data_IF_670585879875
#
_entry.id   IF_670585879875
#
_cell.length_a   1.000
_cell.length_b   1.000
_cell.length_c   1.000
_cell.angle_alpha   90.00
_cell.angle_beta   90.00
_cell.angle_gamma   90.00
#
_symmetry.space_group_name_H-M   'P 1'
#
loop_
_entity.id
_entity.type
_entity.pdbx_description
1 polymer ?
#
# COMPACT_ATOMS: atom_id res chain seq x y z
N UNK A 1 -10.59 0.10 6.79
CA UNK A 1 -9.42 -0.46 7.60
C UNK A 1 -8.40 0.47 7.78
N UNK A 2 -7.23 1.27 6.49
CA UNK A 2 -6.51 1.96 6.54
C UNK A 2 -7.27 3.40 6.81
N UNK A 3 -8.33 3.71 6.33
CA UNK A 3 -8.96 5.24 6.61
C UNK A 3 -9.15 5.30 7.71
N UNK A 4 -9.86 3.90 8.47
CA UNK A 4 -9.88 3.65 10.11
C UNK A 4 -8.32 3.97 10.83
N UNK A 5 -7.56 3.21 10.18
CA UNK A 5 -5.71 3.57 11.03
C UNK A 5 -5.34 4.49 11.03
N UNK A 6 -5.84 5.69 9.75
CA UNK A 6 -5.21 6.88 9.99
C UNK A 6 -6.16 7.70 10.47
N UNK A 7 -7.54 7.79 11.05
CA UNK A 7 -8.12 8.52 11.69
C UNK A 7 -7.60 9.37 13.04
N UNK A 8 -7.24 8.44 13.57
CA UNK A 8 -6.54 9.33 14.89
C UNK A 8 -5.56 9.76 14.57
N UNK A 9 -4.93 9.87 13.75
CA UNK A 9 -3.08 10.80 13.31
C UNK A 9 -3.73 11.83 12.14
N UNK A 10 -4.72 12.28 11.71
CA UNK A 10 -5.72 13.14 10.74
C UNK A 10 -6.12 13.75 11.77
N UNK A 11 -7.67 13.42 12.36
CA UNK A 11 -8.76 14.09 12.89
C UNK A 11 -8.42 14.88 14.45
N UNK A 12 -8.70 15.81 14.33
CA UNK A 12 -8.82 16.09 15.87
C UNK A 12 -9.58 16.07 17.06
N UNK A 13 -10.75 15.96 16.62
CA UNK A 13 -11.71 14.88 17.62
C UNK A 13 -11.13 13.20 17.80
N UNK A 14 -10.44 12.85 16.92
CA UNK A 14 -10.67 11.13 17.48
C UNK A 14 -9.07 10.89 18.09
N UNK A 15 -9.68 10.74 19.30
CA UNK A 15 -7.88 10.16 20.49
C UNK A 15 -8.74 8.73 20.51
N UNK A 16 -9.45 8.25 20.02
CA UNK A 16 -9.66 6.46 20.00
C UNK A 16 -8.21 5.85 19.52
N UNK A 17 -7.71 4.57 20.27
CA UNK A 17 -6.91 3.71 19.99
C UNK A 17 -7.18 2.42 19.22
N UNK A 18 -6.22 2.71 18.27
CA UNK A 18 -7.07 1.64 17.37
C UNK A 18 -7.04 0.12 17.95
N UNK A 19 -7.98 -0.91 17.41
CA UNK A 19 -8.50 -1.85 17.80
C UNK A 19 -7.59 -3.00 18.00
N UNK A 20 -6.63 -2.92 16.86
CA UNK A 20 -5.60 -4.39 16.64
C UNK A 20 -4.18 -3.71 17.85
N UNK A 21 -3.80 -2.27 18.08
CA UNK A 21 -3.41 -2.08 19.03
C UNK A 21 -3.90 -2.23 20.75
N UNK A 22 -5.10 -1.95 20.94
CA UNK A 22 -6.04 -1.94 22.37
C UNK A 22 -5.73 -3.90 22.51
N UNK A 23 -5.26 -4.62 21.57
CA UNK A 23 -6.18 -5.89 21.61
C UNK A 23 -4.77 -6.58 21.75
N UNK A 24 -3.83 -5.57 21.75
CA UNK A 24 -2.17 -5.99 21.90
C UNK A 24 -1.61 -6.67 21.23
N UNK A 25 -2.17 -6.31 19.67
CA UNK A 25 -1.17 -7.36 18.85
C UNK A 25 0.22 -6.13 18.17
N UNK A 26 0.15 -5.00 18.70
CA UNK A 26 1.74 -4.26 18.74
C UNK A 26 1.56 -3.80 17.25
N UNK A 27 0.19 -3.63 16.61
CA UNK A 27 0.52 -3.40 15.15
C UNK A 27 -1.02 -3.04 14.89
N UNK A 28 -1.01 -1.72 14.47
CA UNK A 28 -2.01 -0.75 14.41
C UNK A 28 -2.99 -0.99 12.70
N UNK A 29 -4.00 -0.98 12.45
CA UNK A 29 -4.94 -1.86 11.53
C UNK A 29 -3.96 -1.53 10.12
N UNK A 30 -3.75 -0.16 10.18
CA UNK A 30 -3.31 0.50 8.71
C UNK A 30 -1.95 -0.21 8.17
N UNK A 31 -1.21 -0.30 9.36
CA UNK A 31 -0.07 -1.45 8.83
C UNK A 31 -0.17 -2.57 8.48
N UNK A 32 -1.33 -3.14 9.55
CA UNK A 32 -1.80 -4.66 8.83
C UNK A 32 -2.32 -4.78 7.40
N UNK A 33 -2.87 -3.82 7.05
CA UNK A 33 -3.47 -3.68 5.16
C UNK A 33 -2.75 -3.43 4.65
N UNK A 34 -1.57 -2.47 4.83
CA UNK A 34 0.01 -2.41 3.92
C UNK A 34 0.62 -3.55 3.73
N UNK A 35 0.92 -4.18 4.81
CA UNK A 35 1.23 -5.68 5.13
C UNK A 35 0.73 -6.82 3.91
N UNK A 36 -0.63 -7.10 4.27
CA UNK A 36 -1.56 -8.01 3.27
C UNK A 36 -1.17 -7.56 2.41
N UNK A 37 -1.62 -6.13 1.69
CA UNK A 37 -1.16 -5.66 0.42
C UNK A 37 0.00 -6.23 -0.27
N UNK A 38 1.66 -6.06 0.31
CA UNK A 38 2.57 -6.55 0.12
C UNK A 38 2.35 -8.12 -0.03
N UNK A 39 1.90 -8.50 0.99
CA UNK A 39 1.76 -10.64 0.66
C UNK A 39 0.98 -10.65 -0.74
N UNK A 40 0.15 -10.24 -0.53
CA UNK A 40 -0.80 -10.19 -1.74
C UNK A 40 -0.50 -10.07 -2.89
N UNK A 41 0.15 -8.89 -2.78
CA UNK A 41 1.33 -8.37 -4.27
C UNK A 41 2.32 -9.13 -5.20
N UNK A 42 3.29 -9.63 -3.47
CA UNK A 42 4.01 -10.71 -3.87
C UNK A 42 3.61 -11.92 -4.61
N UNK A 43 2.41 -12.69 -4.12
CA UNK A 43 2.01 -13.74 -4.57
C UNK A 43 1.43 -13.58 -6.00
N UNK A 44 0.20 -12.29 -6.29
CA UNK A 44 -0.31 -12.18 -7.67
C UNK A 44 0.84 -12.13 -8.57
N UNK A 45 2.02 -10.92 -8.39
CA UNK A 45 2.50 -10.58 -9.43
C UNK A 45 3.90 -11.49 -9.56
N UNK A 46 4.03 -12.59 -8.37
CA UNK A 46 4.67 -13.50 -9.02
C UNK A 46 4.09 -14.58 -9.97
N UNK A 47 3.20 -14.72 -9.67
CA UNK A 47 2.27 -15.19 -10.75
C UNK A 47 2.15 -14.61 -11.85
N UNK A 48 1.93 -13.07 -11.99
CA UNK A 48 1.79 -12.52 -13.44
C UNK A 48 3.18 -12.65 -14.15
N UNK A 49 4.29 -12.68 -13.09
CA UNK A 49 5.67 -12.60 -13.72
C UNK A 49 5.88 -14.26 -14.83
N UNK A 50 5.42 -15.11 -13.96
CA UNK A 50 5.64 -16.52 -14.31
C UNK A 50 4.86 -16.86 -15.59
N UNK A 51 3.60 -16.13 -16.03
CA UNK A 51 3.05 -16.16 -17.17
C UNK A 51 3.79 -15.43 -18.45
N UNK A 52 4.13 -14.68 -17.91
CA UNK A 52 5.19 -14.05 -19.85
C UNK A 52 6.02 -13.85 -20.07
N UNK A 53 6.49 -14.56 -21.10
CA UNK A 53 7.25 -15.12 -22.26
C UNK A 53 8.36 -14.09 -22.13
N UNK A 54 8.09 -12.92 -22.66
CA UNK A 54 8.96 -12.27 -22.51
C UNK A 54 8.69 -11.11 -20.76
N UNK A 55 10.15 -11.19 -19.85
CA UNK A 55 10.31 -10.24 -18.43
C UNK A 55 10.17 -8.44 -19.10
N UNK A 56 10.42 -8.04 -20.10
CA UNK A 56 9.79 -6.64 -20.17
C UNK A 56 8.83 -6.21 -20.20
N UNK A 57 8.00 -7.41 -20.57
CA UNK A 57 6.25 -6.93 -20.51
C UNK A 57 5.85 -6.62 -19.47
N UNK A 58 6.42 -7.36 -18.53
CA UNK A 58 6.02 -7.52 -16.90
C UNK A 58 6.39 -6.19 -16.27
N UNK A 59 7.07 -5.35 -16.95
CA UNK A 59 7.53 -3.85 -16.67
C UNK A 59 6.31 -2.68 -17.02
N UNK A 60 6.02 -3.42 -18.46
CA UNK A 60 4.91 -2.32 -19.39
C UNK A 60 3.89 -2.78 -18.34
N UNK A 61 3.54 -3.64 -17.75
CA UNK A 61 2.07 -4.32 -17.37
C UNK A 61 1.94 -3.54 -15.80
N UNK A 62 3.03 -3.52 -15.10
CA UNK A 62 3.19 -3.04 -14.07
C UNK A 62 3.04 -1.14 -14.36
N UNK A 63 3.73 -0.57 -14.65
CA UNK A 63 3.69 0.45 -15.24
C UNK A 63 2.32 1.05 -15.78
N UNK A 64 1.87 0.81 -16.56
CA UNK A 64 0.39 1.00 -16.90
C UNK A 64 -0.81 0.52 -15.55
N UNK A 65 -0.59 -0.11 -14.31
CA UNK A 65 -1.43 -0.21 -13.60
C UNK A 65 -1.02 0.72 -12.44
N UNK A 66 0.28 1.39 -12.07
CA UNK A 66 0.15 2.08 -11.14
C UNK A 66 0.40 3.54 -11.45
N UNK A 67 1.48 3.76 -12.82
CA UNK A 67 1.53 5.09 -12.96
C UNK A 67 0.60 6.14 -13.18
N UNK A 68 -0.13 6.01 -14.48
CA UNK A 68 -1.30 6.88 -15.04
C UNK A 68 -2.24 7.56 -13.70
N UNK A 69 -2.63 6.57 -12.40
CA UNK A 69 -3.31 6.97 -11.58
C UNK A 69 -2.88 7.91 -10.85
N UNK A 70 -1.29 7.09 -10.49
CA UNK A 70 -0.56 8.14 -9.82
C UNK A 70 -0.43 9.45 -9.93
N UNK A 71 0.30 9.43 -11.21
CA UNK A 71 0.53 10.79 -11.57
C UNK A 71 -0.64 11.87 -11.78
N UNK A 72 -2.12 11.71 -12.14
CA UNK A 72 -3.15 11.97 -11.98
C UNK A 72 -3.57 12.73 -10.81
N UNK A 73 -3.37 12.00 -9.52
CA UNK A 73 -3.29 11.94 -8.17
C UNK A 73 -2.64 12.36 -7.73
N UNK A 74 -0.99 13.18 -7.82
CA UNK A 74 -0.38 13.91 -7.74
C UNK A 74 -0.53 15.23 -8.29
N UNK A 75 -1.04 15.39 -9.31
CA UNK A 75 -1.15 16.46 -10.08
C UNK A 75 -2.18 17.39 -9.91
N UNK A 76 -3.35 16.45 -9.01
CA UNK A 76 -4.92 17.03 -8.41
C UNK A 76 -4.81 17.21 -7.53
N UNK A 77 -3.48 16.18 -6.40
CA UNK A 77 -3.51 17.08 -4.85
C UNK A 77 -2.55 18.58 -5.36
N UNK A 78 -1.96 19.13 -5.98
CA UNK A 78 -0.63 20.17 -6.19
C UNK A 78 -1.53 21.02 -6.66
N UNK A 79 -2.49 20.94 -8.15
CA UNK A 79 -3.04 22.00 -8.94
C UNK A 79 -4.41 22.11 -8.45
N UNK A 80 -4.88 20.93 -7.81
CA UNK A 80 -6.35 21.50 -7.46
C UNK A 80 -6.91 22.02 -5.80
N UNK A 81 -6.23 20.36 -5.51
CA UNK A 81 -7.12 20.52 -3.95
C UNK A 81 -5.89 21.57 -3.18
N UNK A 82 -4.50 21.22 -3.77
CA UNK A 82 -3.75 22.30 -2.71
C UNK A 82 -4.18 24.02 -2.88
N UNK A 83 -4.69 23.91 -4.32
CA UNK A 83 -4.95 25.49 -4.35
C UNK A 83 -6.56 26.21 -3.79
N UNK A 84 -7.33 25.24 -3.48
CA UNK A 84 -8.50 25.18 -2.83
C UNK A 84 -8.19 25.47 -1.37
N UNK A 85 -7.58 24.72 -0.77
CA UNK A 85 -6.84 24.58 0.44
C UNK A 85 -6.19 25.09 1.49
N UNK A 86 -5.52 25.93 0.38
CA UNK A 86 -4.50 27.28 1.12
C UNK A 86 -4.58 27.69 1.44
N UNK A 87 -3.88 28.63 2.18
CA UNK A 87 -4.05 30.22 2.98
C UNK A 87 -3.46 31.17 2.73
N UNK A 88 -2.53 30.87 1.31
CA UNK A 88 -2.13 31.50 0.56
C UNK A 88 -2.93 32.08 -0.64
N UNK A 89 -2.49 33.78 -1.73
CA UNK A 89 -3.29 34.04 -2.53
C UNK A 89 -2.72 32.58 -3.62
N UNK A 90 -4.04 32.34 -4.35
CA UNK A 90 -3.52 31.25 -5.69
C UNK A 90 -2.65 31.44 -6.26
N UNK A 91 -2.21 32.75 -6.97
CA UNK A 91 -1.17 33.27 -8.08
C UNK A 91 0.39 33.04 -7.32
N UNK A 92 0.52 33.56 -5.99
CA UNK A 92 1.67 33.14 -5.14
C UNK A 92 1.90 31.77 -4.59
N UNK A 93 0.66 30.92 -4.75
CA UNK A 93 0.91 29.20 -4.33
C UNK A 93 1.42 28.67 -5.69
N UNK A 94 0.50 29.16 -7.33
CA UNK A 94 1.09 28.49 -7.97
C UNK A 94 2.33 28.79 -8.67
N UNK A 95 2.94 30.23 -8.07
CA UNK A 95 4.26 29.93 -8.83
C UNK A 95 5.27 29.57 -7.20
N UNK A 96 5.02 29.45 -6.01
CA UNK A 96 5.77 28.90 -5.64
C UNK A 96 6.70 27.52 -6.06
N UNK A 97 8.04 27.71 -6.04
CA UNK A 97 8.79 26.54 -6.32
C UNK A 97 8.13 24.90 -5.47
N UNK A 98 8.14 25.12 -4.46
CA UNK A 98 7.49 24.22 -3.66
C UNK A 98 6.28 23.24 -4.19
N UNK A 99 5.48 24.08 -4.57
CA UNK A 99 4.25 23.11 -5.59
C UNK A 99 4.41 22.33 -6.80
N UNK A 100 5.89 22.95 -7.60
CA UNK A 100 6.37 22.19 -8.80
C UNK A 100 6.89 21.36 -7.76
N UNK A 101 8.35 21.75 -6.66
CA UNK A 101 8.85 20.42 -6.31
C UNK A 101 8.40 19.35 -5.70
N UNK A 102 6.91 19.47 -4.88
CA UNK A 102 5.80 18.15 -5.11
C UNK A 102 5.84 17.28 -5.95
N UNK A 103 5.08 17.99 -6.88
CA UNK A 103 4.83 17.12 -8.49
C UNK A 103 6.05 16.50 -8.50
N UNK A 104 7.39 17.21 -8.90
CA UNK A 104 8.69 16.22 -9.31
C UNK A 104 8.67 15.27 -8.39
N UNK A 105 9.03 15.58 -7.63
CA UNK A 105 9.67 14.45 -5.93
C UNK A 105 8.73 13.26 -5.97
N UNK A 106 7.61 13.92 -6.04
CA UNK A 106 6.76 12.36 -5.86
C UNK A 106 6.31 11.86 -7.05
N UNK A 107 6.58 12.02 -8.73
CA UNK A 107 6.17 11.52 -9.60
C UNK A 107 8.10 11.11 -9.76
N UNK A 108 8.88 11.16 -9.46
CA UNK A 108 9.95 10.23 -9.51
C UNK A 108 9.96 8.67 -8.56
N UNK A 109 8.80 8.78 -7.17
CA UNK A 109 8.82 7.31 -7.01
C UNK A 109 9.88 7.00 -6.04
N UNK A 110 10.63 8.04 -5.68
CA UNK A 110 11.81 8.22 -5.08
C UNK A 110 11.42 7.92 -3.36
N UNK A 111 12.47 7.47 -2.58
CA UNK A 111 12.51 7.49 -0.89
C UNK A 111 12.07 9.03 -0.32
N UNK A 112 12.65 10.33 -1.33
CA UNK A 112 13.01 11.60 -0.96
C UNK A 112 11.34 12.09 -1.63
N UNK A 113 10.57 12.04 -1.20
CA UNK A 113 9.20 12.55 -1.24
C UNK A 113 8.90 13.80 -0.82
N UNK A 114 8.07 14.86 -1.21
CA UNK A 114 7.16 15.80 -1.02
C UNK A 114 6.27 15.48 0.05
N UNK A 115 6.27 16.00 1.16
CA UNK A 115 4.61 15.67 1.47
C UNK A 115 3.80 16.43 2.10
N UNK A 116 4.21 17.84 1.99
CA UNK A 116 3.33 19.24 1.96
C UNK A 116 3.65 19.78 1.18
N UNK A 117 2.41 21.13 1.15
CA UNK A 117 2.44 22.32 -0.07
C UNK A 117 2.33 23.03 0.58
N UNK A 118 2.80 24.37 0.15
CA UNK A 118 2.69 25.75 1.16
C UNK A 118 1.21 26.29 1.34
N UNK A 119 1.13 26.61 2.46
CA UNK A 119 -0.26 26.98 3.21
C UNK A 119 -1.42 26.42 3.48
N UNK A 120 -1.22 24.57 3.15
CA UNK A 120 -1.69 23.70 2.90
C UNK A 120 -2.24 23.09 4.15
N UNK A 121 -2.98 22.41 4.76
CA UNK A 121 -3.65 22.33 6.52
C UNK A 121 -2.85 22.43 7.25
N UNK A 122 -1.73 23.90 7.17
CA UNK A 122 -0.88 24.11 8.11
C UNK A 122 -1.58 24.41 9.64
N UNK A 123 -2.48 24.69 9.58
CA UNK A 123 -3.93 25.19 10.76
C UNK A 123 -5.12 24.48 10.85
N UNK A 124 -5.47 23.58 11.57
CA UNK A 124 -6.90 23.12 11.90
C UNK A 124 -6.86 21.32 11.84
N UNK A 125 -5.71 20.63 11.61
CA UNK A 125 -5.39 19.35 11.52
C UNK A 125 -3.92 18.42 12.11
N UNK A 126 -4.25 17.67 12.70
CA UNK A 126 -2.94 17.06 13.31
C UNK A 126 -1.41 17.03 12.63
N UNK A 127 -1.45 17.15 11.45
CA UNK A 127 -0.52 16.84 10.22
C UNK A 127 -0.48 17.74 8.79
N UNK A 128 -0.13 18.71 8.14
CA UNK A 128 0.02 19.22 7.50
C UNK A 128 0.57 18.62 5.70
N UNK A 129 0.66 17.15 6.23
CA UNK A 129 0.96 16.18 5.13
C UNK A 129 -0.36 16.18 4.35
N UNK A 130 -0.10 16.84 3.00
CA UNK A 130 -1.09 16.59 1.87
C UNK A 130 -1.66 15.00 1.36
N UNK A 131 -1.18 14.20 1.45
CA UNK A 131 -1.32 12.63 1.15
C UNK A 131 0.11 11.46 2.14
N UNK A 132 -0.54 11.61 2.93
CA UNK A 132 0.56 10.48 3.88
C UNK A 132 0.43 8.90 3.15
N UNK A 133 -0.14 8.39 2.43
CA UNK A 133 -0.43 7.07 2.40
C UNK A 133 0.64 6.55 0.95
N UNK A 134 0.91 7.53 0.58
CA UNK A 134 1.92 7.46 -0.86
C UNK A 134 3.31 6.95 -0.47
N UNK A 135 3.70 6.83 0.49
CA UNK A 135 4.99 6.65 1.05
C UNK A 135 5.44 4.86 0.71
N UNK A 136 3.84 4.33 0.59
CA UNK A 136 4.27 3.00 0.38
C UNK A 136 4.62 2.66 -1.47
N UNK A 137 4.44 3.25 -2.26
CA UNK A 137 4.71 3.06 -4.13
C UNK A 137 5.91 3.55 -4.28
N UNK A 138 6.85 3.67 -3.51
CA UNK A 138 8.37 3.54 -3.86
C UNK A 138 8.50 2.23 -3.78
N UNK A 139 8.31 1.86 -2.27
CA UNK A 139 8.58 0.17 -1.90
C UNK A 139 7.80 -0.47 -2.61
N UNK A 140 6.81 -0.60 -3.15
CA UNK A 140 5.98 -1.16 -4.41
C UNK A 140 7.00 -1.54 -5.23
N UNK A 141 7.11 -0.50 -6.11
CA UNK A 141 7.76 -0.22 -7.54
C UNK A 141 9.10 -0.95 -7.62
N UNK A 142 9.95 -0.94 -6.40
CA UNK A 142 11.19 -1.39 -6.14
C UNK A 142 11.09 -3.15 -5.91
N UNK A 143 9.95 -3.41 -4.94
CA UNK A 143 9.96 -4.96 -4.99
C UNK A 143 9.05 -5.69 -6.45
N UNK A 144 8.73 -4.58 -7.49
CA UNK A 144 8.30 -5.07 -8.73
C UNK A 144 9.54 -5.31 -9.36
N UNK A 145 10.56 -3.70 -9.47
CA UNK A 145 11.68 -3.82 -10.33
C UNK A 145 12.87 -5.38 -9.59
N UNK A 146 12.91 -5.38 -8.60
CA UNK A 146 13.83 -6.06 -8.17
C UNK A 146 13.50 -7.98 -8.72
N UNK A 147 12.06 -8.03 -8.59
CA UNK A 147 11.52 -9.52 -8.94
C UNK A 147 11.65 -9.55 -10.29
N UNK A 148 11.19 -8.43 -11.42
CA UNK A 148 11.57 -8.28 -12.35
C UNK A 148 12.79 -8.73 -12.76
N UNK A 149 13.95 -7.92 -12.30
CA UNK A 149 15.43 -8.07 -12.58
C UNK A 149 15.56 -9.29 -12.21
N UNK A 150 15.49 -10.00 -10.97
CA UNK A 150 15.53 -11.52 -10.17
C UNK A 150 15.43 -12.62 -11.70
N UNK A 151 13.94 -12.32 -12.52
CA UNK A 151 14.12 -13.62 -13.41
C UNK A 151 14.76 -13.10 -14.61
N UNK A 152 15.05 -12.18 -14.86
CA UNK A 152 16.25 -11.28 -16.53
C UNK A 152 17.40 -12.08 -15.74
N UNK A 153 17.83 -12.30 -15.20
CA UNK A 153 19.17 -12.94 -14.21
C UNK A 153 18.71 -14.50 -13.80
N UNK A 154 17.89 -14.60 -14.48
CA UNK A 154 17.74 -16.60 -14.69
C UNK A 154 17.24 -17.12 -13.02
N UNK A 155 17.33 -16.29 -12.04
CA UNK A 155 17.05 -16.77 -10.56
C UNK A 155 15.79 -16.98 -10.66
N UNK A 156 14.38 -17.17 -11.64
CA UNK A 156 13.26 -17.63 -11.19
C UNK A 156 13.55 -18.60 -12.46
N UNK A 157 14.34 -19.41 -12.74
CA UNK A 157 13.96 -20.79 -14.04
C UNK A 157 13.94 -21.64 -13.26
N UNK A 158 13.57 -21.93 -12.02
CA UNK A 158 13.63 -23.25 -11.23
C UNK A 158 12.83 -22.83 -9.55
N UNK A 159 11.68 -23.32 -9.50
CA UNK A 159 11.43 -23.09 -8.13
C UNK A 159 12.24 -23.19 -6.62
N UNK A 160 13.06 -24.25 -7.09
CA UNK A 160 14.36 -23.96 -6.24
C UNK A 160 15.68 -23.03 -6.33
N UNK A 161 15.71 -22.24 -7.09
CA UNK A 161 16.62 -21.79 -7.36
C UNK A 161 15.71 -19.98 -6.90
N UNK A 162 14.56 -19.93 -7.24
CA UNK A 162 13.82 -18.78 -6.62
C UNK A 162 13.71 -18.70 -4.85
N UNK A 163 13.52 -19.87 -4.35
CA UNK A 163 12.94 -19.97 -3.45
C UNK A 163 14.38 -19.99 -2.77
N UNK A 164 15.53 -20.03 -2.97
CA UNK A 164 16.83 -19.97 -2.19
C UNK A 164 17.38 -18.33 -2.33
N UNK A 165 16.82 -17.70 -4.02
CA UNK A 165 16.85 -16.35 -4.16
C UNK A 165 16.40 -15.93 -3.34
N UNK A 166 14.74 -16.14 -2.41
CA UNK A 166 14.30 -15.14 -2.50
C UNK A 166 14.49 -15.51 -0.69
N UNK A 167 14.93 -15.99 -0.10
CA UNK A 167 15.74 -16.29 1.58
C UNK A 167 16.78 -16.02 1.41
N UNK A 168 17.68 -15.88 -0.01
CA UNK A 168 19.01 -14.65 0.46
C UNK A 168 18.22 -13.57 0.37
N UNK A 169 17.68 -12.96 -0.61
CA UNK A 169 17.31 -12.07 -0.44
C UNK A 169 17.00 -11.19 1.13
N UNK A 170 16.10 -12.20 1.77
CA UNK A 170 15.25 -11.94 2.78
C UNK A 170 17.02 -11.89 3.88
N UNK A 171 17.39 -12.96 3.62
CA UNK A 171 18.97 -12.93 4.43
C UNK A 171 19.71 -11.65 4.45
N UNK A 172 19.89 -11.27 3.59
CA UNK A 172 20.89 -10.01 3.03
C UNK A 172 19.76 -8.78 3.55
N UNK A 173 18.90 -8.59 3.37
CA UNK A 173 17.74 -7.57 3.84
C UNK A 173 17.80 -7.51 5.46
N UNK A 174 17.92 -8.44 6.42
CA UNK A 174 17.85 -8.65 7.63
C UNK A 174 19.43 -8.81 8.77
N UNK A 175 20.60 -9.12 7.85
CA UNK A 175 21.31 -8.75 8.11
C UNK A 175 22.80 -8.14 7.83
N UNK A 176 22.47 -7.58 6.52
CA UNK A 176 23.09 -6.57 5.27
C UNK A 176 22.40 -5.28 4.72
N UNK A 177 21.22 -4.80 5.43
CA UNK A 177 20.46 -3.96 4.72
C UNK A 177 21.03 -3.35 3.53
N UNK A 178 21.99 -2.69 3.78
CA UNK A 178 22.93 -1.80 2.81
C UNK A 178 22.82 -2.08 1.69
N UNK A 179 23.08 -3.43 1.46
CA UNK A 179 22.87 -4.00 0.08
C UNK A 179 22.35 -3.69 -1.16
N UNK A 180 21.12 -3.71 0.17
CA UNK A 180 19.52 -3.74 -0.80
C UNK A 180 19.51 -2.31 -1.37
N UNK A 181 18.88 -2.02 -2.29
CA UNK A 181 18.53 -0.83 -2.77
C UNK A 181 16.93 -0.45 -1.82
N UNK A 182 16.61 -0.82 -0.66
CA UNK A 182 15.30 -1.01 -0.04
C UNK A 182 16.31 0.08 1.21
N UNK A 183 15.19 0.67 1.52
CA UNK A 183 14.94 1.21 2.93
C UNK A 183 14.88 0.86 4.16
N UNK A 184 15.94 1.06 4.78
CA UNK A 184 15.58 0.07 6.05
C UNK A 184 13.74 -0.58 6.54
N UNK A 185 13.46 0.92 6.99
CA UNK A 185 12.32 0.64 7.44
C UNK A 185 11.23 -0.11 6.24
N UNK A 186 11.51 -0.40 5.18
CA UNK A 186 10.67 -1.10 4.43
C UNK A 186 11.17 -3.18 4.05
N UNK A 187 12.21 -3.13 5.24
CA UNK A 187 12.49 -4.23 5.20
C UNK A 187 11.13 -5.34 5.86
N UNK A 188 10.51 -4.84 6.45
CA UNK A 188 9.24 -5.54 6.99
C UNK A 188 8.28 -5.50 5.46
N UNK A 189 7.73 -4.99 4.60
CA UNK A 189 7.39 -4.76 3.39
C UNK A 189 8.21 -5.77 2.67
N UNK A 190 9.19 -5.78 2.16
CA UNK A 190 9.94 -6.96 1.55
C UNK A 190 9.59 -8.64 2.32
N UNK A 191 9.44 -8.58 3.61
CA UNK A 191 9.40 -9.99 4.30
C UNK A 191 7.94 -10.30 3.78
N UNK A 192 6.67 -9.37 3.73
CA UNK A 192 5.62 -10.06 3.58
C UNK A 192 4.95 -10.22 2.07
N UNK A 193 6.20 -9.30 1.06
CA UNK A 193 5.90 -9.53 -0.12
C UNK A 193 6.97 -11.07 -0.64
N UNK A 194 7.48 -11.16 0.23
CA UNK A 194 8.74 -12.45 -0.01
C UNK A 194 8.05 -13.51 0.15
N UNK A 195 7.37 -13.71 1.66
CA UNK A 195 6.04 -14.49 2.05
C UNK A 195 4.92 -14.99 0.79
N UNK A 196 4.64 -13.91 0.18
CA UNK A 196 3.97 -13.97 -1.38
C UNK A 196 4.57 -14.36 -2.31
N UNK A 197 5.30 -14.55 -2.28
CA UNK A 197 6.67 -14.65 -3.65
C UNK A 197 6.44 -16.62 -3.16
N UNK A 198 7.05 -16.75 -2.16
CA UNK A 198 7.02 -17.99 -1.35
C UNK A 198 5.60 -18.94 -1.33
N UNK A 199 4.71 -18.24 -1.00
CA UNK A 199 3.07 -19.17 -1.25
C UNK A 199 2.72 -19.10 -2.22
N UNK A 200 3.37 -18.14 -3.42
CA UNK A 200 2.94 -18.96 -5.31
C UNK A 200 4.08 -19.71 -5.38
N UNK A 201 5.12 -19.62 -5.30
CA UNK A 201 6.06 -20.45 -5.87
C UNK A 201 5.66 -22.25 -5.29
N UNK A 202 5.21 -21.88 -4.52
CA UNK A 202 4.72 -23.61 -3.35
C UNK A 202 3.12 -23.80 -3.10
N UNK A 203 2.53 -23.11 -4.27
CA UNK A 203 1.20 -23.10 -3.88
C UNK A 203 0.96 -24.75 -4.22
N UNK A 204 1.25 -24.96 -4.85
CA UNK A 204 0.84 -26.66 -5.27
C UNK A 204 0.95 -27.60 -3.97
N UNK A 205 1.94 -27.07 -2.83
CA UNK A 205 2.27 -27.94 -1.92
C UNK A 205 1.26 -27.19 -0.66
N UNK A 206 1.17 -26.01 -0.65
CA UNK A 206 0.23 -25.61 0.65
C UNK A 206 -0.99 -25.73 0.49
N UNK A 207 -1.63 -26.24 1.72
CA UNK A 207 -2.94 -26.72 1.85
C UNK A 207 -4.15 -25.88 3.31
N UNK A 208 -4.19 -24.84 2.37
CA UNK A 208 -4.72 -24.19 3.10
C UNK A 208 -6.68 -24.12 3.93
N UNK A 209 -6.15 -24.39 5.18
CA UNK A 209 -7.54 -24.72 5.60
C UNK A 209 -7.67 -23.74 6.97
N UNK A 210 -9.05 -23.15 7.25
CA UNK A 210 -9.45 -22.57 8.50
C UNK A 210 -8.63 -23.35 9.81
N UNK A 211 -8.60 -24.18 10.34
CA UNK A 211 -7.79 -25.00 11.44
C UNK A 211 -5.78 -24.43 11.03
N UNK A 212 -5.20 -24.82 9.76
CA UNK A 212 -3.95 -24.10 9.57
C UNK A 212 -4.07 -22.38 9.59
N UNK A 213 -5.09 -21.60 9.53
CA UNK A 213 -5.48 -20.60 9.77
C UNK A 213 -5.63 -20.05 11.16
N UNK A 214 -6.23 -20.61 11.51
CA UNK A 214 -6.35 -20.76 13.46
C UNK A 214 -5.08 -20.91 14.11
N UNK A 215 -4.77 -21.70 14.01
CA UNK A 215 -3.11 -22.62 14.48
C UNK A 215 -2.72 -21.53 14.11
N UNK A 216 -2.13 -20.81 13.14
CA UNK A 216 -1.27 -19.69 12.78
C UNK A 216 -1.16 -18.28 13.76
N UNK A 217 -2.54 -18.21 13.54
CA UNK A 217 -3.23 -16.94 14.74
C UNK A 217 -3.08 -17.97 16.08
N UNK A 218 -3.05 -18.60 16.76
CA UNK A 218 -2.82 -18.98 17.94
C UNK A 218 -1.29 -19.29 18.53
N UNK A 219 -0.40 -19.39 17.03
CA UNK A 219 1.09 -19.16 17.24
C UNK A 219 1.34 -18.19 17.71
N UNK A 220 0.53 -17.14 16.46
CA UNK A 220 1.42 -15.49 16.83
C UNK A 220 0.64 -14.53 18.20
N UNK A 221 -0.29 -15.53 18.77
CA UNK A 221 -0.79 -14.97 20.26
C UNK A 221 0.58 -15.58 21.08
N UNK A 222 1.02 -16.61 21.13
CA UNK A 222 2.01 -17.68 21.92
C UNK A 222 3.23 -16.53 22.33
N UNK A 223 3.76 -16.47 20.68
CA UNK A 223 4.85 -16.15 20.91
C UNK A 223 5.17 -14.54 20.33
N UNK A 224 4.14 -13.39 21.07
CA UNK A 224 3.50 -12.17 21.31
C UNK A 224 4.73 -11.48 21.83
N UNK A 225 5.22 -12.16 22.71
CA UNK A 225 6.44 -11.31 24.05
C UNK A 225 7.79 -12.14 23.45
N UNK A 226 7.97 -12.79 22.14
CA UNK A 226 9.10 -13.04 22.21
C UNK A 226 9.60 -12.71 20.74
N UNK A 227 10.95 -12.81 20.82
CA UNK A 227 11.77 -12.52 19.49
C UNK A 227 11.12 -12.56 18.13
N UNK A 228 10.46 -13.94 17.94
CA UNK A 228 9.89 -14.26 16.92
C UNK A 228 8.47 -14.23 16.50
N UNK A 229 8.24 -13.20 17.00
CA UNK A 229 6.36 -12.62 16.92
C UNK A 229 6.62 -11.69 15.22
N UNK A 230 7.01 -11.08 14.72
CA UNK A 230 7.08 -10.71 14.09
C UNK A 230 6.89 -11.29 13.06
N UNK A 231 7.39 -12.10 12.68
CA UNK A 231 7.40 -13.72 11.74
C UNK A 231 6.42 -14.24 11.59
N UNK A 232 5.90 -14.99 12.85
CA UNK A 232 4.63 -15.48 13.31
C UNK A 232 3.45 -14.95 13.41
N UNK A 233 3.20 -13.66 13.36
CA UNK A 233 2.55 -12.76 12.78
C UNK A 233 2.40 -12.47 11.43
N UNK A 234 3.63 -12.46 10.69
CA UNK A 234 3.20 -12.37 9.22
C UNK A 234 2.55 -13.77 8.92
N UNK A 235 3.24 -15.00 9.37
CA UNK A 235 2.83 -16.19 8.34
C UNK A 235 1.12 -15.94 9.28
N UNK A 236 0.79 -15.65 9.87
CA UNK A 236 -0.90 -15.65 10.56
C UNK A 236 -1.69 -14.77 9.52
N UNK A 237 -1.12 -13.57 9.13
CA UNK A 237 -1.48 -12.77 8.45
C UNK A 237 -1.80 -13.32 6.73
N UNK A 238 -0.76 -13.97 6.43
CA UNK A 238 -0.73 -15.04 5.58
C UNK A 238 -1.90 -16.23 5.00
N UNK A 239 -1.89 -17.00 6.24
CA UNK A 239 -2.50 -17.70 6.85
C UNK A 239 -4.33 -17.59 6.56
N UNK A 240 -4.36 -16.45 7.38
CA UNK A 240 -5.69 -15.38 7.45
C UNK A 240 -6.56 -15.37 5.87
N UNK A 241 -5.25 -14.94 5.50
CA UNK A 241 -5.67 -14.18 4.26
C UNK A 241 -5.87 -14.77 2.77
N UNK A 242 -5.04 -16.01 2.95
CA UNK A 242 -5.30 -16.67 1.99
C UNK A 242 -6.06 -18.18 2.48
N UNK A 243 -6.67 -18.10 3.93
CA UNK A 243 -8.19 -18.62 4.13
C UNK A 243 -8.98 -18.17 3.55
N UNK A 244 -9.21 -16.71 4.07
CA UNK A 244 -10.44 -16.07 3.35
C UNK A 244 -10.70 -15.95 1.75
N UNK A 245 -9.47 -15.64 1.23
CA UNK A 245 -9.32 -15.76 -0.13
C UNK A 245 -9.75 -17.26 -1.13
N UNK A 246 -9.22 -18.05 -0.35
CA UNK A 246 -9.24 -19.71 -1.01
C UNK A 246 -10.65 -20.14 -0.48
N UNK A 247 -10.76 -19.99 0.67
CA UNK A 247 -12.15 -20.70 0.98
C UNK A 247 -13.45 -19.78 1.36
N UNK A 248 -13.58 -18.57 0.93
CA UNK A 248 -14.94 -18.13 0.89
C UNK A 248 -15.10 -18.22 -0.40
N UNK A 249 -16.37 -18.24 -0.95
CA UNK A 249 -17.23 -17.85 -2.21
C UNK A 249 -16.72 -16.58 -2.56
N UNK A 250 -16.36 -16.87 -3.99
CA UNK A 250 -15.89 -15.13 -4.75
C UNK A 250 -17.17 -14.64 -4.64
N UNK A 251 -17.17 -13.45 -4.52
CA UNK A 251 -18.66 -12.24 -4.86
C UNK A 251 -18.37 -12.05 -6.32
N UNK A 252 -19.01 -12.83 -6.71
CA UNK A 252 -18.35 -12.47 -8.32
C UNK A 252 -19.62 -11.32 -8.91
N UNK A 253 -20.54 -10.84 -8.12
CA UNK A 253 -21.25 -9.89 -8.83
C UNK A 253 -20.51 -8.37 -8.56
N UNK A 254 -19.59 -8.17 -6.97
CA UNK A 254 -18.31 -7.19 -7.15
C UNK A 254 -17.71 -7.21 -8.31
N UNK A 255 -17.32 -7.77 -8.87
CA UNK A 255 -16.55 -7.73 -10.38
C UNK A 255 -17.23 -6.48 -11.45
N UNK A 256 -18.52 -6.37 -11.39
CA UNK A 256 -19.24 -5.50 -12.18
C UNK A 256 -18.88 -3.98 -12.01
N UNK A 257 -18.23 -4.08 -11.07
CA UNK A 257 -17.76 -2.26 -10.25
C UNK A 257 -16.32 -2.06 -10.77
N UNK A 258 -15.82 -2.94 -11.03
CA UNK A 258 -14.36 -3.02 -11.62
C UNK A 258 -13.13 -2.87 -10.67
N UNK A 259 -12.16 -2.62 -10.74
CA UNK A 259 -11.04 -1.96 -9.64
C UNK A 259 -10.57 -1.02 -9.26
N UNK A 260 -11.71 -0.40 -8.25
CA UNK A 260 -11.27 1.48 -7.87
C UNK A 260 -10.20 1.15 -6.93
N UNK A 261 -9.83 -0.13 -6.16
CA UNK A 261 -9.15 -0.21 -4.68
C UNK A 261 -7.97 0.85 -4.76
N UNK A 262 -7.16 0.71 -5.90
CA UNK A 262 -5.68 1.66 -6.05
C UNK A 262 -6.12 2.96 -5.94
N UNK A 263 -7.16 3.76 -6.41
CA UNK A 263 -7.80 4.99 -6.62
C UNK A 263 -8.28 5.74 -5.23
N UNK A 264 -9.26 4.28 -4.30
CA UNK A 264 -9.60 5.01 -3.05
C UNK A 264 -8.54 5.02 -2.54
N UNK A 265 -7.56 3.83 -2.32
CA UNK A 265 -6.17 4.46 -1.90
C UNK A 265 -5.34 5.34 -1.65
N UNK A 266 -5.24 5.45 -3.24
CA UNK A 266 -4.83 7.08 -3.43
C UNK A 266 -5.40 8.38 -2.53
N UNK A 267 -6.75 8.09 -2.66
CA UNK A 267 -7.47 9.83 -2.18
C UNK A 267 -7.75 9.02 -0.69
N UNK A 268 -8.08 8.21 0.26
CA UNK A 268 -8.22 7.83 1.09
C UNK A 268 -7.42 8.99 2.26
N UNK A 269 -6.16 9.37 2.48
CA UNK A 269 -5.50 10.28 2.82
C UNK A 269 -5.77 11.43 2.73
N UNK A 270 -5.99 12.18 1.48
CA UNK A 270 -6.96 13.33 1.24
C UNK A 270 -7.96 13.71 1.41
N UNK A 271 -8.80 12.89 1.07
CA UNK A 271 -10.20 12.76 1.59
C UNK A 271 -10.58 12.82 3.68
N UNK A 272 -9.70 12.35 4.13
CA UNK A 272 -9.94 12.65 5.23
C UNK A 272 -8.82 14.17 5.78
N UNK A 273 -8.09 14.90 5.01
CA UNK A 273 -7.67 15.99 5.60
C UNK A 273 -8.80 16.71 5.38
N UNK A 274 -9.71 16.73 3.97
CA UNK A 274 -10.49 17.37 4.01
C UNK A 274 -11.92 17.16 4.61
N UNK A 275 -12.05 15.93 5.28
CA UNK A 275 -13.48 16.12 6.45
C UNK A 275 -12.38 16.68 7.61
N UNK A 276 -11.19 16.40 8.07
CA UNK A 276 -10.67 17.10 9.17
C UNK A 276 -10.75 18.82 9.15
N UNK A 277 -11.00 19.10 7.60
CA UNK A 277 -10.82 20.84 7.76
C UNK A 277 -12.35 21.50 8.22
N UNK A 278 -13.26 20.69 7.47
CA UNK A 278 -14.44 21.34 7.28
C UNK A 278 -15.19 20.42 8.58
N UNK A 279 -14.83 19.49 9.39
CA UNK A 279 -15.72 18.97 10.00
C UNK A 279 -14.76 18.39 11.29
N UNK A 280 -13.89 19.59 11.96
CA UNK A 280 -12.65 19.05 12.82
C UNK A 280 -13.69 18.31 14.21
N UNK A 281 -14.90 18.12 14.59
CA UNK A 281 -15.46 18.11 15.60
C UNK A 281 -15.75 16.50 15.39
N UNK A 282 -15.83 16.09 13.95
CA UNK A 282 -16.57 14.99 14.09
C UNK A 282 -15.66 13.94 14.21
N UNK A 283 -16.08 13.04 15.31
CA UNK A 283 -15.64 11.56 15.93
C UNK A 283 -15.43 10.62 15.13
N UNK A 284 -14.85 9.75 15.22
CA UNK A 284 -14.35 8.44 14.53
C UNK A 284 -15.27 7.74 13.53
N UNK A 285 -16.55 7.67 13.95
CA UNK A 285 -17.44 7.19 12.97
C UNK A 285 -18.10 8.00 12.21
N UNK A 286 -18.01 9.36 11.97
CA UNK A 286 -18.54 10.23 11.14
C UNK A 286 -17.33 10.95 10.29
N UNK A 287 -15.99 10.68 11.00
CA UNK A 287 -15.32 11.10 10.18
C UNK A 287 -14.75 10.27 8.80
N UNK A 288 -14.73 8.79 9.38
CA UNK A 288 -14.06 7.74 8.76
C UNK A 288 -15.35 7.38 8.02
N UNK A 289 -16.09 7.62 7.60
CA UNK A 289 -17.82 7.08 7.15
C UNK A 289 -17.66 8.33 5.86
N UNK A 290 -17.49 9.87 5.96
CA UNK A 290 -17.16 10.63 5.56
C UNK A 290 -15.74 10.88 4.59
N UNK A 291 -15.07 10.40 5.28
CA UNK A 291 -13.54 10.25 4.17
C UNK A 291 -13.35 9.18 3.45
N UNK A 292 -14.42 8.23 3.71
CA UNK A 292 -14.74 7.10 2.74
C UNK A 292 -15.28 6.92 1.51
N UNK A 293 -16.84 7.71 2.07
CA UNK A 293 -17.40 7.69 0.90
C UNK A 293 -16.37 8.77 -0.21
N UNK A 294 -15.79 10.02 0.27
CA UNK A 294 -15.13 10.47 -0.29
C UNK A 294 -14.18 10.26 -1.21
N UNK A 295 -13.43 9.25 -0.42
CA UNK A 295 -12.33 8.50 -1.37
C UNK A 295 -12.83 7.58 -2.31
N UNK A 296 -14.09 7.12 -2.13
CA UNK A 296 -14.76 6.23 -2.79
C UNK A 296 -15.38 6.97 -4.07
N UNK A 297 -15.74 7.80 -4.44
CA UNK A 297 -16.44 8.97 -5.08
C UNK A 297 -15.04 9.27 -5.95
N UNK A 298 -14.12 9.43 -5.15
CA UNK A 298 -12.52 10.03 -6.18
C UNK A 298 -12.17 9.01 -6.64
N UNK A 299 -11.97 7.66 -5.83
CA UNK A 299 -11.45 7.05 -6.51
C UNK A 299 -12.05 6.05 -7.26
N UNK A 300 -13.33 5.79 -7.85
CA UNK A 300 -14.28 5.35 -8.77
C UNK A 300 -13.82 6.15 -9.91
N UNK A 301 -14.09 7.45 -9.73
CA UNK A 301 -13.64 8.73 -10.61
C UNK A 301 -12.63 8.19 -11.58
N UNK A 302 -11.41 8.25 -10.57
CA UNK A 302 -10.37 7.74 -11.19
C UNK A 302 -10.12 6.58 -11.89
N UNK A 303 -10.86 5.65 -11.36
CA UNK A 303 -10.78 4.20 -12.38
C UNK A 303 -11.12 4.44 -13.41
N UNK A 304 -12.31 4.85 -13.54
CA UNK A 304 -13.19 5.43 -15.01
C UNK A 304 -12.72 5.98 -15.58
N UNK A 305 -12.14 7.32 -15.53
CA UNK A 305 -11.11 7.81 -16.12
C UNK A 305 -9.91 8.02 -16.84
N UNK A 306 -9.12 7.22 -15.68
CA UNK A 306 -7.74 6.96 -15.97
C UNK A 306 -7.34 5.73 -15.90
N UNK A 307 -7.22 4.51 -14.73
CA UNK A 307 -6.94 3.80 -15.19
C UNK A 307 -7.44 2.62 -15.44
N UNK A 308 -8.58 2.50 -16.25
CA UNK A 308 -9.20 1.89 -16.85
C UNK A 308 -8.69 2.14 -18.49
N UNK A 309 -8.68 2.96 -18.76
CA UNK A 309 -8.48 3.58 -20.13
C UNK A 309 -6.73 2.96 -20.40
N UNK A 310 -6.32 3.24 -19.10
CA UNK A 310 -4.58 3.02 -19.02
C UNK A 310 -4.33 1.52 -19.33
N UNK A 311 -5.43 0.25 -18.88
CA UNK A 311 -5.47 -1.06 -18.69
C UNK A 311 -5.58 -1.40 -20.01
N UNK A 312 -6.28 -0.81 -20.98
CA UNK A 312 -6.50 -0.88 -22.15
C UNK A 312 -5.33 -1.34 -23.24
N UNK A 313 -3.86 -0.47 -22.70
CA UNK A 313 -2.76 -0.67 -23.49
C UNK A 313 -2.21 -1.75 -23.34
N UNK A 314 -2.37 -3.04 -22.58
CA UNK A 314 -1.71 -3.97 -21.74
C UNK A 314 -1.53 -4.79 -23.03
#
# INVERSE_FOLDING_TARGET
MVIYGHAKAIAPAVEHEDFFVWAGFGHYSGHIVVNIFFLVSGFLVTGSLMRQRNPLNFFKLRALRLVPGYSVNVALLALVLGTVMTALPVRDYLRSPDVWAYIVKNLHLSSDMAWNLPGVFEQNAKTSTINGSQWTLPAEVRMYVLLGVARLIGLFHSVRVATFATFAIMAIGAFVPYYLPLHQDWFRLGLYFSLGVLAYLHRDAIQISYVFAIGMVGLAVLTRHLPGYELTFALATGAVVFAAAYLTRPVQWLERFGDPSYGIYLWGWPAQQVVARYAPDAGLVLHVSLALALAMVAGYASWHLVEKHALKLK
#
